data_IF_319861269290
#
_entry.id   IF_319861269290
#
_cell.length_a   1.000
_cell.length_b   1.000
_cell.length_c   1.000
_cell.angle_alpha   90.00
_cell.angle_beta   90.00
_cell.angle_gamma   90.00
#
_symmetry.space_group_name_H-M   'P 1'
#
loop_
_entity.id
_entity.type
_entity.pdbx_description
1 polymer ?
#
# COMPACT_ATOMS: atom_id res chain seq x y z
N UNK A 1 -9.12 -11.28 37.01
CA UNK A 1 -8.85 -10.18 36.51
C UNK A 1 -9.97 -9.07 35.76
N UNK A 2 -10.73 -8.15 36.07
CA UNK A 2 -11.44 -7.24 35.82
C UNK A 2 -10.89 -6.29 33.94
N UNK A 3 -11.38 -7.26 33.35
CA UNK A 3 -10.96 -6.43 32.13
C UNK A 3 -12.15 -4.96 32.18
N UNK A 4 -11.44 -4.02 32.38
CA UNK A 4 -12.14 -2.75 32.18
C UNK A 4 -12.64 -1.79 31.44
N UNK A 5 -11.53 -2.48 30.49
CA UNK A 5 -11.89 -1.69 28.69
C UNK A 5 -11.41 -2.78 28.01
N UNK A 6 -12.18 -2.20 26.72
CA UNK A 6 -11.49 -2.98 25.34
C UNK A 6 -10.72 -2.34 24.71
N UNK A 7 -9.68 -2.51 23.92
CA UNK A 7 -8.50 -1.85 22.69
C UNK A 7 -9.06 -2.14 21.96
N UNK A 8 -9.00 -1.88 21.23
CA UNK A 8 -8.73 -1.78 19.43
C UNK A 8 -7.70 -1.11 18.97
N UNK A 9 -7.02 -1.43 17.40
CA UNK A 9 -6.32 -1.06 16.39
C UNK A 9 -6.47 0.33 16.05
N UNK A 10 -7.65 0.86 15.80
CA UNK A 10 -8.36 2.24 15.46
C UNK A 10 -9.83 2.15 15.63
N UNK A 11 -10.49 3.67 15.35
CA UNK A 11 -11.63 4.47 15.71
C UNK A 11 -12.06 3.66 14.53
N UNK A 12 -12.77 3.67 13.27
CA UNK A 12 -13.66 2.71 12.51
C UNK A 12 -13.63 1.12 13.11
N UNK A 13 -12.49 0.64 13.30
CA UNK A 13 -12.77 -1.13 13.62
C UNK A 13 -13.50 -1.48 14.77
N UNK A 14 -13.25 0.04 15.86
CA UNK A 14 -14.07 -0.34 17.28
C UNK A 14 -15.44 -0.15 17.54
N UNK A 15 -15.83 0.62 15.67
CA UNK A 15 -17.39 0.41 15.49
C UNK A 15 -17.80 -0.55 14.09
N UNK A 16 -17.08 -1.00 13.61
CA UNK A 16 -17.44 -2.28 12.83
C UNK A 16 -17.18 -3.33 13.33
N UNK A 17 -16.68 -3.96 14.48
CA UNK A 17 -16.45 -4.91 15.71
C UNK A 17 -17.52 -5.06 16.32
N UNK A 18 -18.57 -3.84 16.79
CA UNK A 18 -19.99 -4.08 17.52
C UNK A 18 -21.21 -4.19 16.15
N UNK A 19 -21.02 -5.04 15.23
CA UNK A 19 -21.89 -5.15 14.02
C UNK A 19 -20.89 -6.90 13.62
N UNK A 20 -22.03 -6.95 13.00
CA UNK A 20 -21.66 -8.35 12.02
C UNK A 20 -21.68 -7.75 10.55
N UNK A 21 -20.16 -8.70 9.82
CA UNK A 21 -19.57 -9.49 10.10
C UNK A 21 -18.68 -9.09 10.89
N UNK A 22 -18.39 -7.50 11.15
CA UNK A 22 -16.85 -7.37 12.17
C UNK A 22 -16.79 -8.11 13.11
N UNK A 23 -17.47 -8.26 14.48
CA UNK A 23 -17.63 -8.94 15.54
C UNK A 23 -17.38 -10.23 15.89
N UNK A 24 -17.45 -11.01 14.38
CA UNK A 24 -16.83 -12.51 14.19
C UNK A 24 -17.87 -13.22 15.63
N UNK A 25 -18.46 -12.65 15.54
CA UNK A 25 -19.80 -13.40 16.99
C UNK A 25 -19.53 -12.65 18.55
N UNK A 26 -19.11 -11.97 18.46
CA UNK A 26 -18.68 -10.98 19.87
C UNK A 26 -19.30 -9.28 19.69
N UNK A 27 -19.91 -9.36 18.51
CA UNK A 27 -20.39 -8.06 18.28
C UNK A 27 -21.38 -7.29 19.69
N UNK A 28 -22.38 -8.44 19.81
CA UNK A 28 -23.24 -8.15 21.00
C UNK A 28 -22.74 -7.80 22.44
N UNK A 29 -21.49 -8.58 22.65
CA UNK A 29 -20.83 -8.43 23.47
C UNK A 29 -20.11 -6.95 23.41
N UNK A 30 -19.45 -6.43 22.45
CA UNK A 30 -18.62 -5.53 22.24
C UNK A 30 -19.82 -4.40 22.02
N UNK A 31 -21.28 -4.74 21.20
CA UNK A 31 -21.97 -3.32 21.13
C UNK A 31 -22.57 -3.15 22.82
N UNK A 32 -22.48 -3.87 23.84
CA UNK A 32 -22.91 -3.76 25.21
C UNK A 32 -21.96 -3.27 26.25
N UNK A 33 -20.40 -2.72 25.64
CA UNK A 33 -19.43 -2.20 26.20
C UNK A 33 -19.14 -1.14 25.33
N UNK A 34 -19.92 -0.62 24.72
CA UNK A 34 -19.29 0.71 23.68
C UNK A 34 -19.13 1.58 23.93
N UNK A 35 -19.63 1.91 25.38
CA UNK A 35 -19.18 3.14 26.68
C UNK A 35 -17.74 3.18 27.11
N UNK A 36 -17.17 1.83 26.60
CA UNK A 36 -15.71 1.77 27.54
C UNK A 36 -14.82 1.05 26.13
N UNK A 37 -15.53 1.05 25.66
CA UNK A 37 -14.63 0.86 23.67
C UNK A 37 -13.73 2.21 23.63
N UNK A 38 -12.40 1.74 23.19
CA UNK A 38 -11.69 3.07 22.84
C UNK A 38 -10.86 2.41 21.58
N UNK A 39 -10.75 2.89 20.58
CA UNK A 39 -9.60 2.81 19.36
C UNK A 39 -8.92 3.63 19.63
N UNK A 40 -7.66 2.90 19.37
CA UNK A 40 -6.28 3.07 19.34
C UNK A 40 -5.64 3.35 17.72
N UNK A 41 -4.74 4.32 17.44
CA UNK A 41 -4.43 3.82 15.60
C UNK A 41 -3.20 3.74 16.07
N UNK A 42 -2.47 2.51 15.56
CA UNK A 42 -1.15 2.01 16.09
C UNK A 42 -0.32 3.40 14.55
N UNK A 43 0.96 3.01 15.41
CA UNK A 43 2.02 3.92 14.92
C UNK A 43 3.38 3.19 14.04
N UNK A 44 4.18 3.78 13.65
CA UNK A 44 5.13 2.53 13.37
C UNK A 44 6.28 3.19 13.77
N UNK A 45 7.46 2.03 14.10
CA UNK A 45 8.68 2.01 15.04
C UNK A 45 9.46 3.46 13.62
N UNK A 46 9.36 4.83 13.83
CA UNK A 46 10.38 5.33 13.18
C UNK A 46 12.36 5.37 13.41
N UNK A 47 12.29 4.08 14.01
CA UNK A 47 13.81 4.41 14.33
C UNK A 47 14.24 3.00 13.08
N UNK A 48 13.29 1.74 12.98
CA UNK A 48 13.44 0.84 11.96
C UNK A 48 12.82 1.16 10.22
N UNK A 49 11.55 2.25 10.26
CA UNK A 49 11.09 2.59 9.07
C UNK A 49 11.81 3.99 8.74
N UNK A 50 12.65 4.18 8.16
CA UNK A 50 13.33 5.30 8.26
C UNK A 50 14.10 5.72 7.22
N UNK A 51 14.13 6.05 5.99
CA UNK A 51 15.05 6.03 4.73
C UNK A 51 16.04 7.49 4.78
N UNK A 52 16.03 8.14 6.04
CA UNK A 52 17.50 7.93 6.39
C UNK A 52 18.33 7.43 6.92
N UNK A 53 17.81 6.58 7.47
CA UNK A 53 18.60 5.89 8.24
C UNK A 53 18.72 4.21 7.96
N UNK A 54 17.97 3.45 7.07
CA UNK A 54 17.18 2.40 7.16
C UNK A 54 18.49 1.90 6.37
N UNK A 55 18.87 0.86 6.58
CA UNK A 55 20.09 -0.38 6.66
C UNK A 55 20.05 -0.79 4.57
N UNK A 56 18.85 -0.98 4.41
CA UNK A 56 18.40 -1.70 3.42
C UNK A 56 18.24 -1.28 2.52
N UNK A 57 18.59 0.63 2.75
CA UNK A 57 18.18 2.26 1.40
C UNK A 57 19.55 1.86 1.10
N UNK A 58 19.80 1.94 -0.55
CA UNK A 58 21.29 2.04 -0.79
C UNK A 58 22.11 3.19 -0.75
N UNK A 59 20.90 4.52 -1.05
CA UNK A 59 20.89 6.14 -0.49
C UNK A 59 20.15 6.81 0.17
N UNK A 60 20.50 6.59 1.35
CA UNK A 60 19.31 7.77 2.41
C UNK A 60 19.04 8.81 1.77
N UNK A 61 17.85 9.10 2.29
CA UNK A 61 17.08 10.69 1.86
C UNK A 61 16.01 11.03 2.54
N UNK A 62 15.87 12.35 2.75
CA UNK A 62 14.19 12.90 3.41
C UNK A 62 13.38 13.53 2.41
N UNK A 63 12.64 13.51 3.35
CA UNK A 63 11.51 13.77 2.74
C UNK A 63 11.51 15.80 1.76
N UNK A 64 12.15 16.44 2.13
CA UNK A 64 13.02 17.15 1.47
C UNK A 64 13.84 17.01 0.29
N UNK A 65 14.61 16.12 0.00
CA UNK A 65 14.92 15.88 -1.21
C UNK A 65 14.65 13.94 -1.36
N UNK A 66 13.85 13.51 -2.09
CA UNK A 66 13.73 12.16 -1.98
C UNK A 66 14.14 11.19 -3.27
N UNK A 67 14.59 11.98 -4.48
CA UNK A 67 14.86 11.81 -5.91
C UNK A 67 15.78 11.24 -5.97
N UNK A 68 16.80 11.55 -5.41
CA UNK A 68 17.93 10.12 -5.50
C UNK A 68 17.88 9.30 -5.19
N UNK A 69 17.37 9.47 -3.58
CA UNK A 69 17.51 8.51 -3.02
C UNK A 69 16.30 6.75 -3.86
N UNK A 70 15.11 7.56 -3.43
CA UNK A 70 13.99 6.57 -4.43
C UNK A 70 14.76 5.94 -5.56
N UNK A 71 15.42 6.99 -6.71
CA UNK A 71 16.26 6.77 -7.78
C UNK A 71 17.14 5.60 -7.64
N UNK A 72 17.91 5.28 -6.50
CA UNK A 72 19.05 4.49 -5.89
C UNK A 72 18.61 3.45 -5.36
N UNK A 73 17.20 3.58 -4.74
CA UNK A 73 16.33 2.58 -4.66
C UNK A 73 15.80 1.78 -5.86
N UNK A 74 15.22 2.16 -6.66
CA UNK A 74 14.58 2.03 -7.89
C UNK A 74 15.38 0.38 -8.55
N UNK A 75 16.66 1.48 -8.56
CA UNK A 75 18.16 0.92 -9.42
C UNK A 75 17.97 -0.39 -8.61
N UNK A 76 18.39 -0.45 -7.50
CA UNK A 76 18.86 -1.70 -6.50
C UNK A 76 17.62 -2.59 -6.73
N UNK A 77 16.54 -2.45 -6.70
CA UNK A 77 14.98 -3.37 -6.64
C UNK A 77 15.10 -3.84 -7.98
N UNK A 78 15.46 -2.84 -9.20
CA UNK A 78 15.26 -3.64 -10.92
C UNK A 78 16.77 -4.76 -10.94
N UNK A 79 17.75 -4.57 -10.32
CA UNK A 79 19.48 -5.29 -9.66
C UNK A 79 18.56 -6.78 -9.13
N UNK A 80 17.70 -6.78 -7.82
CA UNK A 80 17.31 -7.87 -7.32
C UNK A 80 16.11 -8.63 -7.88
N UNK A 81 15.34 -7.78 -8.67
CA UNK A 81 14.26 -8.57 -9.92
C UNK A 81 15.26 -9.17 -11.06
N UNK A 82 16.34 -9.01 -11.41
CA UNK A 82 17.27 -9.41 -11.92
C UNK A 82 17.20 -8.80 -14.04
N UNK A 83 16.95 -7.50 -13.75
CA UNK A 83 16.53 -6.20 -14.67
C UNK A 83 17.67 -5.66 -14.29
N UNK A 84 17.92 -5.30 -16.22
CA UNK A 84 19.08 -4.50 -16.30
C UNK A 84 19.59 -3.12 -15.65
N UNK A 85 17.96 -2.59 -15.95
CA UNK A 85 17.60 -1.09 -15.49
C UNK A 85 16.25 -0.74 -14.59
N UNK A 86 16.07 0.26 -13.79
CA UNK A 86 15.03 0.04 -13.74
C UNK A 86 13.41 0.79 -14.83
N UNK A 87 12.58 0.35 -14.47
CA UNK A 87 11.72 0.88 -15.30
C UNK A 87 11.15 1.86 -15.55
N UNK A 88 10.95 2.81 -16.70
CA UNK A 88 10.77 4.10 -16.77
C UNK A 88 9.10 4.35 -16.21
N UNK A 89 8.43 3.80 -16.41
CA UNK A 89 6.96 3.41 -16.32
C UNK A 89 6.82 3.40 -14.35
N UNK A 90 5.60 4.42 -13.75
CA UNK A 90 5.31 3.98 -12.01
C UNK A 90 5.56 2.58 -11.70
N UNK A 91 6.15 2.80 -10.66
CA UNK A 91 6.62 1.73 -9.67
C UNK A 91 5.48 1.42 -8.82
N UNK A 92 4.51 0.27 -9.48
CA UNK A 92 3.34 0.15 -8.59
C UNK A 92 3.39 -0.90 -7.51
N UNK A 93 3.17 -1.06 -6.09
CA UNK A 93 3.83 -2.24 -5.13
C UNK A 93 2.63 -2.80 -4.31
N UNK A 94 2.99 -4.27 -4.24
CA UNK A 94 2.20 -4.66 -3.41
C UNK A 94 2.95 -5.75 -2.37
N UNK A 95 3.04 -5.70 -0.81
CA UNK A 95 4.07 -5.81 0.07
C UNK A 95 3.13 -6.72 0.92
N UNK A 96 3.23 -7.65 1.57
CA UNK A 96 2.34 -8.31 2.31
C UNK A 96 1.86 -9.83 2.58
N UNK A 97 0.84 -10.44 3.27
CA UNK A 97 0.55 -11.57 3.23
C UNK A 97 -0.13 -11.85 2.32
N UNK A 98 0.12 -13.10 1.05
CA UNK A 98 -0.44 -13.34 0.12
C UNK A 98 -2.12 -14.10 0.26
N UNK A 99 -3.25 -13.18 1.02
CA UNK A 99 -4.25 -13.85 1.50
C UNK A 99 -5.62 -13.11 0.93
N UNK A 100 -6.98 -13.69 1.08
CA UNK A 100 -7.88 -13.10 0.65
C UNK A 100 -8.13 -11.66 1.07
N UNK A 101 -7.89 -11.57 2.93
CA UNK A 101 -8.03 -10.51 3.38
C UNK A 101 -7.12 -9.31 2.61
N UNK A 102 -6.56 -9.29 1.76
CA UNK A 102 -5.31 -8.46 1.81
C UNK A 102 -5.70 -7.91 0.40
N UNK A 103 -6.67 -8.75 -0.29
CA UNK A 103 -7.57 -8.40 -1.23
C UNK A 103 -6.37 -8.51 -2.60
N UNK A 104 -5.91 -9.42 -2.30
CA UNK A 104 -4.95 -10.05 -3.65
C UNK A 104 -5.66 -10.53 -4.55
N UNK A 105 -6.95 -11.30 -4.40
CA UNK A 105 -7.83 -11.58 -6.18
C UNK A 105 -7.94 -9.95 -6.56
N UNK A 106 -8.27 -9.06 -5.63
CA UNK A 106 -8.51 -7.59 -6.85
C UNK A 106 -7.31 -7.15 -7.56
N UNK A 107 -5.65 -7.76 -6.73
CA UNK A 107 -4.64 -7.41 -7.48
C UNK A 107 -4.47 -8.31 -8.78
N UNK A 108 -4.82 -9.72 -8.44
CA UNK A 108 -4.18 -9.97 -9.43
C UNK A 108 -5.55 -9.73 -10.88
N UNK A 109 -6.73 -9.61 -10.48
CA UNK A 109 -7.51 -8.71 -11.57
C UNK A 109 -6.87 -7.73 -12.25
N UNK A 110 -6.46 -6.90 -11.10
CA UNK A 110 -5.74 -5.41 -11.76
C UNK A 110 -4.62 -5.71 -12.32
N UNK A 111 -3.48 -6.43 -12.29
CA UNK A 111 -2.20 -6.99 -12.84
C UNK A 111 -2.54 -7.48 -14.07
N UNK A 112 -3.65 -8.87 -14.51
CA UNK A 112 -4.60 -8.68 -16.06
C UNK A 112 -4.32 -7.59 -16.62
N UNK A 113 -5.24 -6.72 -16.34
CA UNK A 113 -5.88 -5.62 -16.95
C UNK A 113 -4.61 -4.07 -17.00
N UNK A 114 -3.96 -3.38 -16.49
CA UNK A 114 -2.87 -2.80 -16.71
C UNK A 114 -1.58 -3.56 -16.70
N UNK A 115 -1.51 -4.53 -16.39
CA UNK A 115 -0.33 -5.47 -17.78
C UNK A 115 -0.55 -5.57 -18.53
N UNK A 116 -1.34 -5.43 -19.25
CA UNK A 116 -1.68 -5.62 -20.50
C UNK A 116 -1.56 -4.68 -21.30
N UNK A 117 -2.31 -3.66 -20.64
CA UNK A 117 -1.77 -2.11 -20.97
C UNK A 117 -0.84 -1.42 -20.96
N UNK A 118 0.19 -1.81 -20.16
CA UNK A 118 1.83 -1.27 -19.98
C UNK A 118 1.63 0.13 -18.92
N UNK A 119 0.89 0.46 -18.51
CA UNK A 119 0.40 1.89 -17.39
C UNK A 119 1.41 1.82 -16.61
N UNK A 120 2.11 0.64 -15.76
CA UNK A 120 2.85 0.59 -14.95
C UNK A 120 3.83 -0.31 -14.83
N UNK A 121 4.99 -0.46 -13.92
CA UNK A 121 5.62 -1.61 -13.65
C UNK A 121 5.00 -1.76 -12.53
N UNK A 122 4.50 -3.37 -12.15
CA UNK A 122 4.28 -3.88 -10.88
C UNK A 122 5.20 -5.01 -9.83
N UNK A 123 5.23 -4.41 -8.74
CA UNK A 123 5.85 -5.71 -7.96
C UNK A 123 5.36 -5.74 -6.68
N UNK A 124 5.04 -7.60 -6.92
CA UNK A 124 4.70 -8.09 -5.73
C UNK A 124 5.45 -8.99 -4.78
N UNK A 125 5.52 -8.50 -3.35
CA UNK A 125 6.39 -9.14 -2.60
C UNK A 125 5.43 -10.15 -1.47
N UNK A 126 5.62 -11.04 -1.26
CA UNK A 126 4.53 -11.85 -0.14
C UNK A 126 4.54 -13.53 -0.33
N UNK A 127 4.10 -14.28 0.81
CA UNK A 127 3.84 -15.83 0.90
C UNK A 127 2.66 -15.75 1.50
N UNK A 128 1.87 -16.77 1.48
CA UNK A 128 0.29 -17.14 1.64
C UNK A 128 -0.05 -18.36 1.17
N UNK A 129 -1.23 -18.34 0.50
CA UNK A 129 -2.10 -18.93 0.08
C UNK A 129 -1.54 -19.54 -1.31
N UNK A 130 -1.88 -20.75 -1.17
CA UNK A 130 -0.50 -21.45 -2.21
C UNK A 130 -1.40 -21.08 -3.90
N UNK A 131 -3.02 -21.22 -4.18
CA UNK A 131 -3.58 -21.08 -5.27
C UNK A 131 -3.36 -19.16 -5.76
N UNK A 132 -3.18 -18.45 -4.76
CA UNK A 132 -2.98 -16.98 -4.90
C UNK A 132 -1.89 -16.66 -5.78
N UNK A 133 -0.36 -17.43 -5.02
CA UNK A 133 1.28 -17.74 -5.26
C UNK A 133 0.98 -17.75 -6.43
N UNK A 134 0.29 -19.06 -6.92
CA UNK A 134 0.42 -19.43 -8.27
C UNK A 134 -0.39 -18.78 -9.54
N UNK A 135 -1.55 -18.24 -8.52
CA UNK A 135 -1.85 -17.49 -10.00
C UNK A 135 -0.97 -16.32 -10.34
N UNK A 136 -0.30 -15.49 -8.92
CA UNK A 136 0.53 -14.35 -9.55
C UNK A 136 1.82 -15.23 -10.15
N UNK A 137 2.56 -15.90 -10.17
CA UNK A 137 3.48 -16.58 -11.25
C UNK A 137 2.66 -16.32 -12.38
N UNK A 138 1.61 -17.10 -12.72
CA UNK A 138 0.76 -16.79 -14.44
C UNK A 138 1.22 -15.52 -14.31
N UNK A 139 0.38 -14.42 -13.81
CA UNK A 139 0.61 -12.99 -14.32
C UNK A 139 1.59 -12.48 -14.69
N UNK A 140 2.75 -12.40 -13.39
CA UNK A 140 3.95 -12.69 -14.10
C UNK A 140 4.78 -13.19 -15.60
N UNK A 141 4.49 -14.36 -15.40
CA UNK A 141 4.96 -15.14 -17.16
C UNK A 141 3.84 -14.21 -18.28
N UNK A 142 2.46 -14.28 -18.13
CA UNK A 142 2.12 -13.43 -19.08
C UNK A 142 2.40 -11.77 -18.79
N UNK A 143 3.05 -11.55 -18.11
CA UNK A 143 3.12 -9.97 -18.66
C UNK A 143 4.64 -10.19 -18.37
N UNK A 144 5.45 -10.38 -19.14
CA UNK A 144 7.30 -10.75 -19.01
C UNK A 144 7.37 -8.98 -18.59
N UNK A 145 8.53 -8.26 -18.00
CA UNK A 145 8.70 -7.03 -18.09
C UNK A 145 7.78 -5.78 -17.34
N UNK A 146 6.99 -5.92 -17.02
CA UNK A 146 5.32 -5.50 -16.56
C UNK A 146 5.39 -6.04 -15.00
N UNK A 147 5.40 -6.84 -14.82
CA UNK A 147 4.66 -7.48 -13.12
C UNK A 147 6.12 -8.08 -13.21
N UNK A 148 6.75 -7.76 -11.54
CA UNK A 148 7.79 -9.27 -11.07
C UNK A 148 6.39 -9.60 -10.08
N UNK A 149 7.13 -11.35 -9.52
CA UNK A 149 6.66 -11.83 -7.97
C UNK A 149 7.08 -12.50 -7.55
N UNK A 150 7.69 -11.74 -6.40
CA UNK A 150 8.71 -12.69 -5.12
C UNK A 150 7.76 -13.33 -4.34
N UNK A 151 7.77 -14.53 -4.48
CA UNK A 151 7.02 -15.00 -3.29
C UNK A 151 7.91 -15.73 -2.22
N UNK A 152 8.38 -14.99 -0.94
CA UNK A 152 8.98 -15.24 0.44
C UNK A 152 8.13 -14.18 0.93
N UNK A 153 9.07 -14.72 2.17
CA UNK A 153 9.05 -12.98 3.48
C UNK A 153 10.77 -13.07 3.15
N UNK A 154 11.01 -11.65 3.23
CA UNK A 154 12.07 -11.03 3.10
C UNK A 154 12.22 -9.41 3.34
N UNK A 155 12.70 -8.94 4.65
CA UNK A 155 12.60 -7.75 5.33
C UNK A 155 13.55 -7.03 4.58
N UNK A 156 14.23 -6.79 4.15
CA UNK A 156 15.26 -6.25 3.62
C UNK A 156 14.86 -6.02 1.98
N UNK A 157 14.18 -6.87 1.48
CA UNK A 157 13.51 -6.71 0.00
C UNK A 157 12.28 -5.75 0.49
N UNK A 158 11.77 -6.21 1.30
CA UNK A 158 10.02 -4.91 1.56
C UNK A 158 10.42 -3.89 2.50
N UNK A 159 11.66 -3.40 2.97
CA UNK A 159 12.52 -1.98 3.15
C UNK A 159 12.65 -1.73 1.48
N UNK A 160 13.37 -2.15 0.91
CA UNK A 160 13.48 -1.67 -0.52
C UNK A 160 12.36 -1.17 -1.12
N UNK A 161 11.45 -2.29 -1.79
CA UNK A 161 10.39 -2.00 -2.31
C UNK A 161 9.54 -0.92 -1.74
N UNK A 162 9.29 -0.61 -0.44
CA UNK A 162 8.78 0.84 -0.09
C UNK A 162 9.57 2.10 -0.74
N UNK A 163 10.91 2.19 -0.52
CA UNK A 163 11.99 2.73 -0.52
C UNK A 163 11.79 3.15 -2.37
N UNK A 164 11.67 2.32 -3.07
CA UNK A 164 11.78 2.12 -4.97
C UNK A 164 9.93 2.45 -4.90
N UNK A 165 9.05 2.14 -4.53
CA UNK A 165 7.59 2.41 -5.06
C UNK A 165 7.04 3.44 -5.25
N UNK A 166 6.47 4.28 -6.45
CA UNK A 166 6.33 5.10 -6.50
C UNK A 166 4.40 5.61 -5.99
N UNK A 167 3.81 4.09 -5.77
CA UNK A 167 2.61 3.87 -5.46
C UNK A 167 2.21 2.64 -4.76
N UNK A 168 1.92 1.93 -3.73
CA UNK A 168 1.35 1.28 -2.82
C UNK A 168 0.25 0.42 -2.36
N UNK A 169 -0.03 -0.57 -2.88
CA UNK A 169 -1.38 -1.14 -2.92
C UNK A 169 -1.69 -1.58 -1.80
N UNK A 170 -3.01 -1.39 -0.90
CA UNK A 170 -3.84 -2.05 0.28
C UNK A 170 -5.45 -1.85 0.03
N UNK A 171 -5.47 -2.81 -0.85
CA UNK A 171 -6.98 -3.41 -0.90
C UNK A 171 -7.71 -4.02 -0.34
N UNK A 172 -7.19 -4.15 1.10
CA UNK A 172 -7.95 -5.21 1.66
C UNK A 172 -9.43 -5.16 2.22
N UNK A 173 -9.34 -6.18 2.34
CA UNK A 173 -11.02 -7.04 2.68
C UNK A 173 -11.20 -6.02 4.02
N UNK A 174 -10.78 -6.31 4.78
CA UNK A 174 -10.71 -5.39 5.90
C UNK A 174 -9.18 -5.31 6.64
N UNK A 175 -8.97 -4.13 7.24
CA UNK A 175 -7.51 -4.12 7.91
C UNK A 175 -7.44 -3.13 9.13
N UNK A 176 -7.82 -3.87 10.58
CA UNK A 176 -7.82 -3.70 11.62
C UNK A 176 -7.11 -1.83 11.74
N UNK A 177 -5.77 -1.76 11.38
CA UNK A 177 -4.80 -0.72 11.83
C UNK A 177 -4.47 -0.66 10.19
N UNK A 178 -3.57 -1.15 9.60
CA UNK A 178 -3.06 -1.47 8.81
C UNK A 178 -1.33 -0.68 9.37
N UNK A 179 -0.38 -1.10 9.02
CA UNK A 179 0.79 -0.61 8.51
C UNK A 179 1.79 -0.32 7.59
N UNK A 180 1.15 -1.25 6.47
CA UNK A 180 1.93 -0.87 4.40
C UNK A 180 1.76 0.78 4.35
N UNK A 181 0.40 0.90 4.43
CA UNK A 181 0.71 2.49 3.88
C UNK A 181 1.05 3.72 4.60
N UNK A 182 1.36 3.73 5.55
CA UNK A 182 2.12 4.35 6.90
C UNK A 182 3.60 4.29 6.56
N UNK A 183 4.05 2.95 6.33
CA UNK A 183 5.36 2.67 5.64
C UNK A 183 5.49 3.32 4.43
N UNK A 184 4.68 3.10 3.12
CA UNK A 184 4.69 3.69 2.00
C UNK A 184 4.37 5.09 2.34
N UNK A 185 3.70 5.93 2.66
CA UNK A 185 4.02 7.75 3.24
C UNK A 185 5.34 7.65 3.72
N UNK A 186 5.80 6.99 4.65
CA UNK A 186 7.27 7.29 5.76
C UNK A 186 8.24 7.61 4.33
N UNK A 187 7.97 6.78 3.05
CA UNK A 187 9.30 6.65 2.46
C UNK A 187 8.82 6.85 0.97
N UNK A 188 7.77 8.00 0.69
CA UNK A 188 7.52 8.89 -0.38
C UNK A 188 6.82 7.82 -1.34
N UNK A 189 6.32 6.95 -1.07
CA UNK A 189 5.37 6.27 -1.99
C UNK A 189 3.50 6.92 -1.33
N UNK A 190 3.14 6.75 -2.34
CA UNK A 190 1.76 7.17 -2.66
C UNK A 190 0.72 5.76 -2.12
N UNK A 191 0.22 5.51 -1.01
CA UNK A 191 -1.19 4.77 -1.45
C UNK A 191 -2.04 5.09 -1.40
N UNK A 192 -2.77 3.58 -2.26
CA UNK A 192 -3.46 3.22 -3.23
C UNK A 192 -4.57 2.28 -2.39
N UNK A 193 -5.75 2.93 -1.39
CA UNK A 193 -5.88 1.75 -0.62
C UNK A 193 -7.57 2.00 -0.83
N UNK A 194 -8.09 0.68 0.35
CA UNK A 194 -9.78 0.70 0.28
C UNK A 194 -10.22 0.91 1.41
N UNK A 195 -11.18 2.32 1.37
CA UNK A 195 -11.51 2.70 2.55
C UNK A 195 -12.12 1.49 3.42
N UNK A 196 -11.72 0.86 4.36
CA UNK A 196 -11.90 -0.30 5.29
C UNK A 196 -11.07 -0.20 6.81
N UNK A 197 -11.65 -0.35 8.11
CA UNK A 197 -10.82 -0.10 9.08
C UNK A 197 -9.68 1.20 9.53
N UNK A 198 -8.63 0.74 9.62
CA UNK A 198 -8.11 1.75 9.92
C UNK A 198 -7.07 2.33 9.09
N UNK A 199 -7.59 1.68 7.68
CA UNK A 199 -7.23 2.67 6.41
C UNK A 199 -8.01 4.20 6.36
N UNK A 200 -8.92 4.49 6.61
CA UNK A 200 -10.46 5.11 7.00
C UNK A 200 -9.40 6.44 7.69
N UNK A 201 -8.77 5.56 8.78
CA UNK A 201 -8.26 7.05 9.53
C UNK A 201 -6.45 7.69 9.05
N UNK A 202 -6.40 7.00 8.37
CA UNK A 202 -4.77 7.62 8.20
C UNK A 202 -4.69 7.44 6.55
N UNK A 203 -5.70 7.21 5.81
CA UNK A 203 -5.44 7.75 4.44
C UNK A 203 -6.31 9.05 3.56
N UNK A 204 -6.18 10.15 3.40
CA UNK A 204 -7.16 10.94 2.63
C UNK A 204 -7.22 11.60 1.65
N UNK A 205 -8.30 10.24 0.70
CA UNK A 205 -8.22 10.97 -0.89
C UNK A 205 -7.75 12.27 -1.36
N UNK A 206 -7.12 11.92 -2.41
CA UNK A 206 -6.85 12.95 -3.11
C UNK A 206 -8.46 13.68 -4.19
N UNK A 207 -8.49 14.88 -3.62
CA UNK A 207 -9.62 15.08 -4.15
C UNK A 207 -9.74 17.19 -4.56
N UNK A 208 -9.93 17.56 -5.06
CA UNK A 208 -9.92 19.52 -5.48
C UNK A 208 -9.24 20.18 -4.37
N UNK A 209 -10.35 19.47 -2.81
CA UNK A 209 -10.86 19.85 -1.83
C UNK A 209 -9.69 20.02 -0.73
N UNK A 210 -9.37 18.23 -0.70
CA UNK A 210 -8.09 17.88 0.32
C UNK A 210 -6.91 18.26 -0.01
N UNK A 211 -6.69 18.98 -1.48
CA UNK A 211 -5.29 19.36 -2.75
C UNK A 211 -5.57 20.71 -2.32
N UNK A 212 -6.80 21.33 -2.00
CA UNK A 212 -6.37 22.95 -1.80
C UNK A 212 -6.24 22.87 -0.40
N UNK A 213 -6.69 22.22 0.76
CA UNK A 213 -6.38 22.27 1.98
C UNK A 213 -5.12 21.83 2.60
N UNK A 214 -4.45 21.24 1.67
CA UNK A 214 -2.75 20.06 1.87
C UNK A 214 -3.35 19.13 2.36
N UNK A 215 -4.34 18.43 2.53
CA UNK A 215 -4.67 17.18 3.88
C UNK A 215 -4.60 16.27 3.14
N UNK A 216 -4.54 16.00 2.03
CA UNK A 216 -4.53 15.08 0.95
C UNK A 216 -3.26 14.23 1.07
N UNK A 217 -3.02 12.42 1.40
CA UNK A 217 -2.34 11.78 1.70
C UNK A 217 -2.08 10.62 1.13
N UNK A 218 -3.08 10.12 -0.50
CA UNK A 218 -3.32 9.03 -0.85
C UNK A 218 -4.80 9.21 -1.80
N UNK A 219 -5.00 8.04 -2.49
CA UNK A 219 -5.86 7.44 -3.13
C UNK A 219 -7.21 6.54 -2.73
N UNK A 220 -8.14 6.88 -2.15
CA UNK A 220 -9.39 5.98 -1.61
C UNK A 220 -10.47 5.23 -2.44
N UNK A 221 -10.52 3.78 -2.80
CA UNK A 221 -11.75 3.88 -3.60
C UNK A 221 -12.55 2.86 -2.32
N UNK A 222 -13.89 2.84 -2.58
CA UNK A 222 -14.85 1.98 -1.55
C UNK A 222 -15.41 0.48 -1.55
N UNK A 223 -15.85 0.63 -2.97
CA UNK A 223 -16.36 -0.57 -3.57
C UNK A 223 -15.09 -1.54 -3.53
N UNK A 224 -15.69 -2.57 -3.01
CA UNK A 224 -14.59 -4.01 -2.88
C UNK A 224 -14.73 -4.80 -4.46
N UNK A 225 -14.26 -4.33 -5.43
CA UNK A 225 -14.28 -4.67 -6.68
C UNK A 225 -13.58 -4.40 -7.84
N UNK A 226 -12.56 -4.91 -8.63
CA UNK A 226 -11.48 -4.78 -9.28
C UNK A 226 -11.60 -3.43 -10.03
N UNK A 227 -12.82 -2.64 -10.73
CA UNK A 227 -12.93 -1.64 -11.75
C UNK A 227 -12.84 -0.45 -10.93
N UNK A 228 -13.43 -0.39 -8.96
CA UNK A 228 -12.96 0.31 -8.55
C UNK A 228 -11.26 0.52 -8.19
N UNK A 229 -10.65 -0.31 -7.84
CA UNK A 229 -9.36 -0.82 -7.43
C UNK A 229 -9.02 0.01 -8.95
N UNK A 230 -8.90 -0.69 -10.09
CA UNK A 230 -8.11 -0.03 -11.36
C UNK A 230 -8.17 1.49 -12.01
N UNK A 231 -10.06 1.93 -11.54
CA UNK A 231 -10.15 3.59 -11.55
C UNK A 231 -9.13 4.34 -11.07
N UNK A 232 -8.98 3.78 -9.32
CA UNK A 232 -8.04 4.61 -8.52
C UNK A 232 -6.75 4.19 -9.12
N UNK A 233 -6.20 3.14 -9.36
CA UNK A 233 -4.90 3.24 -9.53
C UNK A 233 -4.22 4.05 -10.90
N UNK A 234 -6.04 4.09 -12.08
CA UNK A 234 -5.46 5.08 -12.78
C UNK A 234 -5.52 6.51 -12.40
N UNK A 235 -6.35 6.98 -11.56
CA UNK A 235 -6.09 8.43 -10.81
C UNK A 235 -4.66 8.49 -10.18
N UNK A 236 -3.77 7.48 -9.94
CA UNK A 236 -2.89 8.00 -9.30
C UNK A 236 -1.63 8.07 -10.20
N UNK A 237 -2.19 7.19 -11.25
CA UNK A 237 -0.51 7.03 -12.14
C UNK A 237 -0.75 8.43 -13.40
N UNK A 238 -2.22 8.69 -13.04
CA UNK A 238 -1.93 10.06 -13.93
C UNK A 238 -2.07 11.56 -12.99
N UNK A 239 -1.93 11.73 -11.74
CA UNK A 239 -1.75 12.49 -10.87
C UNK A 239 0.61 12.81 -11.11
N UNK A 240 0.63 11.23 -10.44
CA UNK A 240 2.38 10.89 -10.66
C UNK A 240 2.54 11.72 -12.50
N UNK A 241 2.01 11.47 -13.19
CA UNK A 241 2.33 11.55 -14.58
C UNK A 241 2.56 13.12 -14.42
N UNK A 242 1.62 14.09 -14.06
CA UNK A 242 1.68 15.47 -14.50
C UNK A 242 2.34 16.40 -13.01
N UNK A 243 3.01 15.52 -12.23
CA UNK A 243 4.09 16.38 -11.32
C UNK A 243 5.51 15.92 -11.82
N UNK A 244 5.51 14.43 -12.59
CA UNK A 244 6.82 14.55 -13.26
C UNK A 244 7.12 15.66 -14.51
N UNK A 245 5.81 15.83 -15.15
CA UNK A 245 6.19 16.57 -16.33
C UNK A 245 6.31 18.28 -15.97
N UNK A 246 5.72 18.39 -14.73
CA UNK A 246 5.55 19.86 -14.08
C UNK A 246 7.41 20.30 -13.62
N UNK A 247 7.81 18.86 -12.92
CA UNK A 247 8.82 19.39 -11.94
C UNK A 247 10.17 19.86 -13.70
N UNK A 248 10.12 18.64 -15.18
CA UNK A 248 10.75 18.37 -16.25
C UNK A 248 10.91 20.04 -16.73
N UNK A 249 9.63 20.92 -16.78
CA UNK A 249 9.34 22.15 -17.37
C UNK A 249 10.00 23.23 -16.18
N UNK A 250 10.12 22.81 -14.83
CA UNK A 250 10.80 23.77 -14.10
C UNK A 250 12.26 23.64 -14.00
N UNK A 251 13.07 22.43 -14.25
CA UNK A 251 14.30 22.63 -14.57
C UNK A 251 14.87 23.24 -15.53
N UNK A 252 15.98 23.94 -15.12
CA UNK A 252 16.95 25.03 -16.17
C UNK A 252 17.58 24.38 -17.31
#
# INVERSE_FOLDING_TARGET
YKVTGVQTCALPISREIQAAPGGCGLEGVLASRSDVLTGIVNGIDVDVWNPQTDPHVPRHYSADAPEEGKYAAKVALAARLGRAAPDPRPLIAFVGRLAEQKGVDLVIELLGRLGAAGRGHFVVLGTGDAGIEEALRRMASSFPGSIDVVIGFDEGLAHLVQAAADMMLVPSRYEPCGLTQLYAMRYGAIPVVRATGGLVDTVVDVTPDTLRSDTASGFVFDAFDAVALEHTVNRAIDAHRSEEHTSELQSP
#
